data_IF_514769921285
#
_entry.id   IF_514769921285
#
_cell.length_a   1.000
_cell.length_b   1.000
_cell.length_c   1.000
_cell.angle_alpha   90.00
_cell.angle_beta   90.00
_cell.angle_gamma   90.00
#
_symmetry.space_group_name_H-M   'P 1'
#
loop_
_entity.id
_entity.type
_entity.pdbx_description
1 polymer ?
#
# COMPACT_ATOMS: atom_id res chain seq x y z
N UNK A 1 0.12 22.25 9.62
CA UNK A 1 0.26 21.53 8.43
C UNK A 1 -0.66 21.16 7.88
N UNK A 2 -0.84 21.30 6.43
CA UNK A 2 -2.46 20.58 5.93
C UNK A 2 -1.77 19.52 5.38
N UNK A 3 -2.80 18.61 4.92
CA UNK A 3 -3.32 17.12 4.54
C UNK A 3 -2.86 17.12 2.87
N UNK A 4 -2.11 16.70 2.67
CA UNK A 4 -1.35 16.53 0.84
C UNK A 4 -1.57 15.01 0.72
N UNK A 5 -2.27 15.03 -0.43
CA UNK A 5 -2.21 13.86 -1.38
C UNK A 5 -1.15 14.24 -2.51
N UNK A 6 -0.45 13.79 -2.84
CA UNK A 6 0.51 13.43 -4.04
C UNK A 6 0.16 11.84 -4.51
N UNK A 7 -1.08 12.21 -5.70
CA UNK A 7 -1.68 11.12 -6.59
C UNK A 7 -1.94 11.36 -8.02
N UNK A 8 -1.62 10.76 -9.24
CA UNK A 8 -2.41 10.86 -10.56
C UNK A 8 -3.84 11.24 -10.33
N UNK A 9 -4.21 12.08 -11.29
CA UNK A 9 -5.93 12.49 -11.37
C UNK A 9 -6.83 11.32 -11.00
N UNK A 10 -6.26 10.05 -11.80
CA UNK A 10 -6.80 8.26 -11.16
C UNK A 10 -5.62 7.72 -11.08
N UNK A 11 -6.36 6.29 -10.29
CA UNK A 11 -5.07 5.61 -10.08
C UNK A 11 -5.99 4.27 -11.40
N UNK A 12 -5.59 3.89 -11.62
CA UNK A 12 -5.48 2.67 -12.60
C UNK A 12 -4.75 1.23 -11.84
N UNK A 13 -5.12 0.38 -11.29
CA UNK A 13 -4.89 -0.89 -10.57
C UNK A 13 -5.22 -2.19 -11.49
N UNK A 14 -3.90 -2.20 -11.90
CA UNK A 14 -4.52 -3.99 -12.25
C UNK A 14 -3.57 -5.41 -11.86
N UNK A 15 -4.76 -6.30 -11.69
CA UNK A 15 -3.86 -7.48 -10.57
C UNK A 15 -4.32 -8.75 -11.41
N UNK A 16 -3.07 -9.64 -11.27
CA UNK A 16 -3.06 -11.01 -12.46
C UNK A 16 -2.43 -12.07 -11.18
N UNK A 17 -2.82 -13.15 -11.99
CA UNK A 17 -2.01 -14.44 -10.89
C UNK A 17 -0.87 -14.35 -11.45
N UNK A 18 0.33 -14.54 -11.09
CA UNK A 18 1.80 -14.97 -11.47
C UNK A 18 2.22 -16.02 -11.25
N UNK A 19 3.28 -16.72 -11.90
CA UNK A 19 4.12 -17.49 -11.45
C UNK A 19 4.47 -17.71 -10.12
N UNK A 20 4.67 -18.80 -9.29
CA UNK A 20 5.06 -18.65 -7.57
C UNK A 20 6.90 -18.08 -7.47
N UNK A 21 6.59 -16.96 -7.28
CA UNK A 21 8.02 -16.15 -7.26
C UNK A 21 9.09 -16.80 -6.49
N UNK A 22 8.54 -17.82 -5.92
CA UNK A 22 9.38 -18.02 -4.30
C UNK A 22 9.33 -16.77 -3.37
N UNK A 23 10.63 -16.89 -2.48
CA UNK A 23 11.22 -15.88 -1.57
C UNK A 23 10.93 -14.51 -2.14
N UNK A 24 9.50 -13.80 -1.43
CA UNK A 24 9.32 -12.49 -1.96
C UNK A 24 10.75 -11.39 -1.54
N UNK A 25 11.36 -11.65 -0.57
CA UNK A 25 12.32 -10.97 -0.02
C UNK A 25 13.30 -10.78 -0.69
N UNK A 26 13.47 -12.02 -1.58
CA UNK A 26 15.06 -12.11 -2.53
C UNK A 26 14.78 -11.36 -3.74
N UNK A 27 13.29 -11.15 -3.89
CA UNK A 27 12.69 -10.48 -5.57
C UNK A 27 12.65 -9.07 -4.98
N UNK A 28 13.00 -7.92 -3.59
CA UNK A 28 12.77 -6.92 -3.62
C UNK A 28 14.27 -6.19 -4.36
N UNK A 29 13.15 -5.04 -5.26
CA UNK A 29 14.53 -4.91 -6.57
C UNK A 29 15.32 -3.41 -5.48
N UNK A 30 15.00 -2.92 -4.40
CA UNK A 30 15.36 -1.41 -4.15
C UNK A 30 14.97 -0.85 -2.63
N UNK A 31 16.05 -0.62 -2.00
CA UNK A 31 16.14 -0.30 -0.42
C UNK A 31 14.95 -0.13 -0.08
N UNK A 32 13.77 1.13 -0.64
CA UNK A 32 12.90 1.97 -0.31
C UNK A 32 11.76 0.96 -0.56
N UNK A 33 11.75 -0.33 -0.90
CA UNK A 33 11.01 -1.06 -1.09
C UNK A 33 10.05 -1.80 0.57
N UNK A 34 8.48 -1.45 0.11
CA UNK A 34 7.94 -2.03 1.54
C UNK A 34 7.40 -3.64 1.65
N UNK A 35 7.73 -4.24 3.02
CA UNK A 35 7.10 -5.82 2.94
C UNK A 35 6.29 -5.67 4.36
N UNK A 36 5.61 -6.92 4.19
CA UNK A 36 4.66 -7.22 5.45
C UNK A 36 4.47 -8.96 4.92
N UNK A 37 5.31 -9.31 5.75
CA UNK A 37 5.21 -10.80 5.61
C UNK A 37 5.43 -11.51 6.79
N UNK A 38 4.88 -12.49 6.65
CA UNK A 38 4.46 -13.45 7.88
C UNK A 38 5.06 -15.38 7.32
N UNK A 39 5.74 -15.93 8.03
CA UNK A 39 5.79 -17.05 7.57
C UNK A 39 6.20 -17.22 6.16
N UNK A 40 7.06 -16.14 5.33
CA UNK A 40 7.33 -16.42 3.91
C UNK A 40 6.32 -16.21 3.02
N UNK A 41 4.54 -15.44 3.62
CA UNK A 41 3.64 -15.26 2.76
C UNK A 41 3.50 -13.73 2.97
N UNK A 42 2.63 -12.99 2.24
CA UNK A 42 2.37 -11.80 2.68
C UNK A 42 2.26 -10.92 1.15
N UNK A 43 2.94 -9.54 1.33
CA UNK A 43 2.92 -8.70 0.03
C UNK A 43 4.38 -7.78 0.24
N UNK A 44 4.98 -7.76 -1.01
CA UNK A 44 5.85 -6.79 -1.43
C UNK A 44 5.68 -5.49 -2.37
N UNK A 45 6.01 -4.21 -1.88
CA UNK A 45 5.56 -3.14 -3.40
C UNK A 45 6.92 -2.42 -3.05
N UNK A 46 6.98 -1.70 -4.17
CA UNK A 46 7.95 -1.00 -4.49
C UNK A 46 7.21 0.64 -5.51
N UNK A 47 8.39 1.69 -5.44
CA UNK A 47 8.06 2.46 -6.03
C UNK A 47 6.63 3.33 -5.43
N UNK A 48 6.21 4.36 -5.99
CA UNK A 48 5.06 5.65 -5.28
C UNK A 48 4.27 5.71 -6.05
N UNK A 49 3.07 4.98 -6.25
CA UNK A 49 2.17 5.88 -6.81
C UNK A 49 1.35 6.76 -6.29
N UNK A 50 1.09 6.74 -5.45
CA UNK A 50 0.41 8.03 -4.22
C UNK A 50 0.88 8.18 -2.96
N UNK A 51 0.98 9.07 -2.46
CA UNK A 51 1.91 8.94 -1.01
C UNK A 51 0.60 10.27 0.24
N UNK A 52 0.11 10.08 1.26
CA UNK A 52 -0.70 10.65 2.00
C UNK A 52 0.25 10.92 3.16
N UNK A 53 0.42 12.15 3.49
CA UNK A 53 1.02 12.84 4.94
C UNK A 53 -0.48 13.77 4.98
N UNK A 54 -0.49 12.73 6.27
CA UNK A 54 -1.09 12.69 7.95
C UNK A 54 -0.77 13.78 8.54
N UNK A 55 -1.63 15.31 8.95
CA UNK A 55 -0.82 15.92 10.36
C UNK A 55 -0.86 15.56 11.84
N UNK A 56 0.17 15.18 12.81
CA UNK A 56 -0.56 14.97 14.11
C UNK A 56 -1.29 15.09 14.26
N UNK A 57 -2.82 14.17 15.14
CA UNK A 57 -3.70 14.48 15.34
C UNK A 57 -3.68 12.92 16.56
N UNK A 58 -4.88 13.38 17.35
CA UNK A 58 -5.67 11.81 17.78
C UNK A 58 -6.60 11.58 16.72
N UNK A 59 -6.83 12.08 15.71
CA UNK A 59 -8.24 11.83 14.67
C UNK A 59 -7.20 11.18 13.26
N UNK A 60 -5.52 10.95 13.32
CA UNK A 60 -5.00 10.79 12.23
C UNK A 60 -4.90 9.17 11.58
N UNK A 61 -5.96 8.37 12.45
CA UNK A 61 -5.82 6.98 11.92
C UNK A 61 -7.28 6.88 11.40
N UNK A 62 -8.49 7.80 11.92
CA UNK A 62 -9.46 8.18 11.06
C UNK A 62 -9.54 8.67 9.85
N UNK A 63 -8.38 9.64 9.56
CA UNK A 63 -8.29 10.24 8.60
C UNK A 63 -7.57 9.90 7.65
N UNK A 64 -6.70 9.03 7.64
CA UNK A 64 -5.87 7.96 6.97
C UNK A 64 -7.16 7.14 6.43
N UNK A 65 -7.97 6.58 7.51
CA UNK A 65 -8.99 5.40 6.75
C UNK A 65 -9.65 5.95 5.68
N UNK A 66 -10.48 7.37 6.06
CA UNK A 66 -11.45 8.51 5.06
C UNK A 66 -10.30 8.30 3.56
N UNK A 67 -9.02 9.44 3.42
CA UNK A 67 -8.73 9.68 2.78
C UNK A 67 -8.43 8.37 1.85
N UNK A 68 -7.73 7.32 2.36
CA UNK A 68 -7.52 6.11 1.32
C UNK A 68 -8.55 5.37 1.21
N UNK A 69 -9.74 5.27 1.73
CA UNK A 69 -11.23 5.12 0.63
C UNK A 69 -11.52 5.66 -0.27
N UNK A 70 -11.96 7.12 0.00
CA UNK A 70 -11.41 8.27 -0.70
C UNK A 70 -10.83 7.77 -2.15
N UNK A 71 -9.55 7.88 -2.01
CA UNK A 71 -8.59 7.44 -3.35
C UNK A 71 -8.79 5.96 -3.91
N UNK A 72 -8.73 4.86 -3.13
CA UNK A 72 -9.05 3.56 -3.81
C UNK A 72 -10.93 3.66 -4.48
N UNK A 73 -11.49 4.16 -3.36
CA UNK A 73 -13.07 4.35 -4.43
C UNK A 73 -13.07 5.35 -6.08
N UNK A 74 -12.27 5.95 -6.06
CA UNK A 74 -12.02 6.70 -7.46
C UNK A 74 -11.23 6.10 -7.95
N UNK A 75 -10.55 4.91 -7.77
CA UNK A 75 -9.65 3.86 -8.99
C UNK A 75 -10.73 3.19 -9.63
N UNK A 76 -10.16 2.98 -10.86
CA UNK A 76 -10.17 2.16 -11.74
C UNK A 76 -9.44 0.63 -11.48
N UNK A 77 -10.37 -0.76 -10.72
CA UNK A 77 -9.53 -1.54 -10.36
C UNK A 77 -10.05 -3.07 -11.07
N UNK A 78 -9.39 -3.51 -11.98
CA UNK A 78 -9.26 -4.74 -12.70
C UNK A 78 -8.49 -6.19 -11.46
N UNK A 79 -9.21 -6.25 -11.02
CA UNK A 79 -9.26 -7.31 -10.07
C UNK A 79 -9.11 -9.25 -9.90
N UNK A 80 -9.38 -9.99 -10.88
CA UNK A 80 -9.70 -11.14 -10.92
C UNK A 80 -9.47 -11.61 -10.31
N UNK A 81 -8.23 -11.82 -9.13
CA UNK A 81 -7.62 -12.33 -8.04
C UNK A 81 -8.49 -12.45 -6.88
N UNK A 82 -9.22 -11.47 -6.47
CA UNK A 82 -10.21 -11.06 -5.40
C UNK A 82 -9.94 -12.04 -4.06
N UNK A 83 -8.67 -11.62 -3.39
CA UNK A 83 -8.17 -12.43 -2.65
C UNK A 83 -7.75 -10.94 -1.28
N UNK A 84 -7.14 -11.27 0.39
CA UNK A 84 -7.59 -10.32 0.71
C UNK A 84 -5.79 -10.02 -0.07
N UNK A 85 -5.36 -8.65 -0.10
CA UNK A 85 -4.55 -8.51 0.03
C UNK A 85 -4.17 -7.70 -1.92
N UNK A 86 -4.77 -8.45 -2.86
CA UNK A 86 -5.14 -8.08 -3.60
C UNK A 86 -5.65 -6.97 -4.55
N UNK A 87 -5.69 -5.86 -5.59
CA UNK A 87 -5.78 -4.79 -5.77
C UNK A 87 -5.40 -3.53 -5.14
N UNK A 88 -5.47 -2.59 -4.87
CA UNK A 88 -4.81 -1.80 -4.36
C UNK A 88 -4.32 -1.73 -3.03
N UNK A 89 -2.86 -1.38 -2.43
CA UNK A 89 -2.69 -1.53 -1.00
C UNK A 89 -1.75 -0.48 -0.59
N UNK A 90 -2.00 0.00 0.59
CA UNK A 90 -1.53 0.93 0.90
C UNK A 90 -0.29 0.64 2.59
N UNK A 91 0.43 1.23 2.46
CA UNK A 91 1.44 1.05 3.66
C UNK A 91 1.80 1.95 4.29
N UNK A 92 1.05 2.02 5.89
CA UNK A 92 0.78 2.71 6.83
C UNK A 92 2.17 2.75 7.69
N UNK A 93 2.93 4.14 7.61
CA UNK A 93 3.66 3.89 8.96
C UNK A 93 3.16 5.72 10.00
N UNK A 94 2.87 5.29 10.91
CA UNK A 94 2.59 6.24 12.19
C UNK A 94 2.93 6.86 13.01
N UNK A 95 3.32 7.84 13.73
CA UNK A 95 3.64 8.12 14.40
C UNK A 95 3.31 8.09 16.00
N UNK A 96 4.38 7.30 16.81
CA UNK A 96 4.31 6.95 18.40
C UNK A 96 3.14 8.16 19.08
N UNK A 97 3.76 8.80 19.13
CA UNK A 97 3.01 10.31 20.23
C UNK A 97 1.93 10.66 19.13
N UNK A 98 0.50 10.80 19.67
CA UNK A 98 -0.28 11.31 18.77
C UNK A 98 -0.11 12.51 18.01
N UNK A 99 0.81 13.66 18.67
CA UNK A 99 0.94 15.16 18.11
C UNK A 99 2.52 14.81 16.88
N UNK A 100 3.28 13.84 16.49
CA UNK A 100 4.03 13.93 15.75
C UNK A 100 3.60 14.20 14.30
N UNK A 101 4.41 14.87 13.47
CA UNK A 101 3.73 15.08 12.44
C UNK A 101 3.82 14.25 10.88
N UNK A 102 4.70 13.31 11.04
CA UNK A 102 5.23 12.22 10.32
C UNK A 102 4.36 11.26 9.73
N UNK A 103 3.21 10.91 9.97
CA UNK A 103 2.52 9.81 9.97
C UNK A 103 2.08 9.82 8.19
N UNK A 104 2.29 8.40 7.35
CA UNK A 104 2.11 8.44 6.01
C UNK A 104 1.41 7.28 5.50
N UNK A 105 1.07 7.18 4.33
CA UNK A 105 0.36 6.40 3.68
C UNK A 105 1.33 6.02 1.99
N UNK A 106 1.63 5.53 1.84
CA UNK A 106 2.05 4.65 0.39
C UNK A 106 1.65 3.93 -0.22
N UNK A 107 0.72 4.14 -1.20
CA UNK A 107 0.46 3.22 -2.29
C UNK A 107 1.76 2.92 -3.19
N UNK A 108 2.51 1.43 -3.36
CA UNK A 108 3.13 1.24 -4.53
C UNK A 108 2.90 1.32 -5.44
N UNK A 109 3.86 1.61 -6.67
CA UNK A 109 3.37 1.24 -7.94
C UNK A 109 3.16 -0.25 -8.30
N UNK A 110 4.08 -1.30 -7.78
CA UNK A 110 3.71 -2.00 -7.87
C UNK A 110 3.89 -2.93 -6.79
N UNK A 111 3.02 -4.25 -6.71
CA UNK A 111 2.91 -5.21 -5.42
C UNK A 111 3.14 -6.57 -6.21
N UNK A 112 3.61 -7.10 -5.41
CA UNK A 112 3.53 -8.77 -5.87
C UNK A 112 3.44 -9.27 -4.23
N UNK A 113 2.27 -10.52 -4.33
CA UNK A 113 2.06 -11.06 -3.26
C UNK A 113 2.20 -12.55 -3.61
N UNK A 114 2.57 -13.29 -2.18
CA UNK A 114 2.38 -14.73 -1.77
C UNK A 114 1.37 -15.36 -0.79
N UNK A 115 0.48 -16.27 -1.43
CA UNK A 115 -0.40 -16.46 -0.36
C UNK A 115 -1.02 -18.26 -0.58
N UNK A 116 -0.73 -18.73 0.58
CA UNK A 116 -0.88 -20.27 0.10
C UNK A 116 -0.33 -21.09 -0.85
N UNK A 117 0.76 -20.18 -1.34
CA UNK A 117 1.61 -21.17 -2.79
C UNK A 117 1.54 -20.11 -3.77
N UNK A 118 0.02 -19.49 -3.99
CA UNK A 118 0.13 -18.97 -5.20
C UNK A 118 0.70 -17.78 -5.07
N UNK A 119 1.09 -16.88 -6.56
CA UNK A 119 1.50 -15.43 -6.64
C UNK A 119 0.22 -14.77 -7.42
#
# INVERSE_FOLDING_TARGET
MKLAVTAPDRLTVRTVPVPDPGDLIARLPHPSALAWIRHGEGIVGWGEAARLTLPGGHDRFTEAARLLRDLFGAAAVDDPVTVPGSGPVAFGSFGFDPKSPDSTLIVPRRILGRRDGRA
#
